data_IF_318358613785
#
_entry.id   IF_318358613785
#
_cell.length_a   1.000
_cell.length_b   1.000
_cell.length_c   1.000
_cell.angle_alpha   90.00
_cell.angle_beta   90.00
_cell.angle_gamma   90.00
#
_symmetry.space_group_name_H-M   'P 1'
#
loop_
_entity.id
_entity.type
_entity.pdbx_description
1 polymer ?
#
# COMPACT_ATOMS: atom_id res chain seq x y z
N UNK A 1 -8.44 11.14 -0.55
CA UNK A 1 -7.70 12.58 -0.31
C UNK A 1 -8.47 13.84 -0.65
N UNK A 2 -8.44 13.70 -2.20
CA UNK A 2 -9.81 14.81 -3.01
C UNK A 2 -10.64 15.07 -2.40
N UNK A 3 -11.96 13.96 -1.81
CA UNK A 3 -12.79 13.84 -1.94
C UNK A 3 -12.88 14.68 -0.39
N UNK A 4 -11.80 14.38 0.60
CA UNK A 4 -12.19 14.77 1.83
C UNK A 4 -11.87 16.14 2.33
N UNK A 5 -10.62 16.73 1.20
CA UNK A 5 -10.57 18.28 1.14
C UNK A 5 -12.15 19.07 0.90
N UNK A 6 -12.44 18.52 0.06
CA UNK A 6 -13.53 18.80 -0.74
C UNK A 6 -14.87 18.88 0.63
N UNK A 7 -15.13 17.88 1.56
CA UNK A 7 -16.16 17.74 2.76
C UNK A 7 -15.92 18.68 3.67
N UNK A 8 -14.20 19.16 3.66
CA UNK A 8 -13.97 19.83 4.85
C UNK A 8 -14.08 21.29 4.70
N UNK A 9 -14.21 21.53 2.68
CA UNK A 9 -14.34 23.51 2.62
C UNK A 9 -12.71 23.68 2.74
N UNK A 10 -11.59 22.60 2.19
CA UNK A 10 -10.00 22.81 2.31
C UNK A 10 -9.79 22.87 1.09
N UNK A 11 -8.80 23.81 0.39
CA UNK A 11 -8.22 24.06 -0.55
C UNK A 11 -7.28 24.16 -0.52
N UNK A 12 -6.51 22.80 -1.30
CA UNK A 12 -5.24 22.38 -1.89
C UNK A 12 -4.31 23.39 -2.55
N UNK A 13 -3.26 24.07 -2.19
CA UNK A 13 -2.67 25.16 -3.25
C UNK A 13 -0.82 24.42 -3.14
N UNK A 14 -0.84 23.90 -4.17
CA UNK A 14 1.02 23.26 -4.73
C UNK A 14 1.54 24.53 -5.66
N UNK A 15 2.10 24.77 -4.73
CA UNK A 15 2.97 26.48 -5.18
C UNK A 15 3.89 26.11 -6.50
N UNK A 16 4.90 24.42 -6.38
CA UNK A 16 5.62 25.03 -7.29
C UNK A 16 5.29 24.50 -8.89
N UNK A 17 4.15 24.20 -8.38
CA UNK A 17 3.18 24.12 -9.99
C UNK A 17 1.95 24.68 -10.08
N UNK A 18 1.75 26.10 -9.45
CA UNK A 18 1.03 26.53 -9.65
C UNK A 18 -0.53 25.91 -9.49
N UNK A 19 -0.75 25.02 -9.08
CA UNK A 19 -1.75 24.31 -9.33
C UNK A 19 -3.19 24.54 -7.92
N UNK A 20 -4.56 24.80 -8.10
CA UNK A 20 -5.04 24.80 -6.66
C UNK A 20 -6.57 24.09 -6.71
N UNK A 21 -7.05 23.48 -6.17
CA UNK A 21 -8.34 22.53 -6.05
C UNK A 21 -9.38 23.82 -6.21
N UNK A 22 -9.06 25.01 -5.86
CA UNK A 22 -10.34 26.03 -5.98
C UNK A 22 -10.44 26.22 -7.37
N UNK A 23 -9.76 25.95 -8.36
CA UNK A 23 -9.55 26.01 -9.91
C UNK A 23 -10.37 24.76 -10.35
N UNK A 24 -11.74 24.49 -11.02
CA UNK A 24 -11.86 23.10 -11.96
C UNK A 24 -10.73 22.32 -12.42
N UNK A 25 -9.82 22.96 -13.13
CA UNK A 25 -8.38 22.57 -14.06
C UNK A 25 -7.43 21.85 -12.47
N UNK A 26 -7.69 22.13 -11.34
CA UNK A 26 -6.83 21.54 -10.76
C UNK A 26 -7.70 20.66 -9.80
N UNK A 27 -8.84 20.67 -9.60
CA UNK A 27 -9.42 19.18 -8.65
C UNK A 27 -9.68 18.59 -10.17
N UNK A 28 -10.00 18.39 -11.45
CA UNK A 28 -9.74 17.24 -12.17
C UNK A 28 -8.44 16.72 -12.62
N UNK A 29 -7.00 17.60 -12.01
CA UNK A 29 -5.62 17.20 -12.17
C UNK A 29 -5.62 15.80 -11.15
N UNK A 30 -6.01 16.44 -9.74
CA UNK A 30 -6.05 15.94 -8.39
C UNK A 30 -6.88 14.67 -8.64
N UNK A 31 -8.38 14.66 -9.30
CA UNK A 31 -8.80 13.60 -9.61
C UNK A 31 -7.77 12.51 -10.49
N UNK A 32 -7.49 12.74 -11.42
CA UNK A 32 -6.40 12.38 -12.05
C UNK A 32 -5.25 11.47 -11.28
N UNK A 33 -4.48 12.45 -10.95
CA UNK A 33 -3.48 11.91 -9.55
C UNK A 33 -4.02 10.78 -9.09
N UNK A 34 -5.32 11.31 -8.03
CA UNK A 34 -6.02 10.01 -7.30
C UNK A 34 -5.74 8.97 -7.92
N UNK A 35 -6.68 8.80 -9.26
CA UNK A 35 -6.61 7.26 -9.91
C UNK A 35 -5.69 6.72 -10.64
N UNK A 36 -4.35 7.62 -10.71
CA UNK A 36 -2.79 6.84 -10.99
C UNK A 36 -2.40 6.51 -9.78
N UNK A 37 -2.36 7.13 -8.75
CA UNK A 37 -1.93 6.77 -7.03
C UNK A 37 -2.23 5.13 -6.73
N UNK A 38 -3.71 4.85 -7.64
CA UNK A 38 -4.28 3.42 -7.24
C UNK A 38 -4.24 2.47 -8.14
N UNK A 39 -3.81 3.13 -9.24
CA UNK A 39 -2.85 2.08 -10.47
C UNK A 39 -1.55 1.36 -10.13
N UNK A 40 -1.04 2.30 -9.61
CA UNK A 40 0.54 2.56 -9.19
C UNK A 40 0.62 1.48 -7.64
N UNK A 41 -0.22 1.28 -6.61
CA UNK A 41 0.05 0.75 -5.80
C UNK A 41 -0.84 -0.43 -6.01
N UNK A 42 -1.85 -1.03 -7.10
CA UNK A 42 -2.10 -1.94 -7.48
C UNK A 42 -1.31 -2.95 -8.17
N UNK A 43 -0.34 -2.40 -9.17
CA UNK A 43 0.89 -2.96 -10.04
C UNK A 43 1.85 -3.07 -8.82
N UNK A 44 2.40 -2.35 -8.08
CA UNK A 44 3.47 -2.68 -7.14
C UNK A 44 2.84 -3.64 -6.19
N UNK A 45 1.59 -3.89 -5.66
CA UNK A 45 1.04 -4.85 -4.91
C UNK A 45 1.07 -6.60 -6.32
N UNK A 46 1.04 -6.33 -7.36
CA UNK A 46 0.71 -7.54 -8.40
C UNK A 46 2.05 -8.51 -8.35
N UNK A 47 3.15 -7.16 -8.30
CA UNK A 47 4.56 -6.94 -8.78
C UNK A 47 5.40 -8.10 -7.50
N UNK A 48 4.78 -7.44 -6.49
CA UNK A 48 5.23 -7.82 -5.29
C UNK A 48 4.54 -10.17 -5.23
N UNK A 49 3.34 -9.86 -5.09
CA UNK A 49 2.75 -11.04 -5.16
C UNK A 49 3.44 -12.04 -6.13
N UNK A 50 3.56 -11.66 -7.52
CA UNK A 50 4.50 -12.40 -8.30
C UNK A 50 5.83 -12.79 -8.27
N UNK A 51 6.63 -11.71 -7.56
CA UNK A 51 7.94 -12.42 -6.90
C UNK A 51 7.87 -12.98 -5.81
N UNK A 52 6.65 -13.37 -5.09
CA UNK A 52 6.22 -14.16 -3.87
C UNK A 52 6.00 -15.55 -3.87
N UNK A 53 5.29 -15.33 -5.49
CA UNK A 53 4.86 -17.04 -6.08
C UNK A 53 6.52 -17.44 -6.62
N UNK A 54 7.32 -16.73 -7.24
CA UNK A 54 8.44 -17.64 -7.82
C UNK A 54 9.23 -17.43 -6.69
N UNK A 55 9.73 -16.94 -5.52
CA UNK A 55 9.90 -16.87 -4.75
C UNK A 55 9.63 -18.63 -4.33
N UNK A 56 8.51 -19.07 -3.67
CA UNK A 56 7.59 -20.08 -3.38
C UNK A 56 8.26 -20.85 -4.00
N UNK A 57 7.70 -21.27 -5.77
CA UNK A 57 8.04 -22.02 -6.26
C UNK A 57 9.62 -22.86 -6.23
N UNK A 58 10.51 -21.30 -5.62
CA UNK A 58 12.24 -21.91 -5.46
C UNK A 58 12.35 -22.87 -4.40
N UNK A 59 11.19 -23.01 -3.84
CA UNK A 59 10.93 -23.54 -2.63
C UNK A 59 11.55 -22.86 -0.71
N UNK A 60 11.22 -21.12 -1.57
CA UNK A 60 11.76 -20.50 -0.04
C UNK A 60 10.21 -20.43 0.67
N UNK A 61 10.08 -21.00 1.94
CA UNK A 61 8.92 -20.62 2.85
C UNK A 61 8.86 -19.50 4.18
N UNK A 62 8.41 -18.38 3.00
CA UNK A 62 8.64 -16.99 3.47
C UNK A 62 7.50 -17.05 5.31
N UNK A 63 7.08 -16.17 5.79
CA UNK A 63 6.69 -16.14 6.68
C UNK A 63 7.48 -16.16 8.27
N UNK A 64 7.16 -15.93 9.64
CA UNK A 64 7.57 -15.95 10.78
C UNK A 64 8.14 -17.65 11.00
N UNK A 65 9.17 -17.97 11.24
CA UNK A 65 9.99 -18.86 11.01
C UNK A 65 9.55 -19.46 12.22
N UNK A 66 9.46 -21.44 12.49
CA UNK A 66 8.62 -22.27 13.22
C UNK A 66 9.17 -21.76 14.70
N UNK A 67 8.77 -22.00 15.90
CA UNK A 67 8.91 -22.27 17.02
C UNK A 67 10.12 -23.45 16.98
N UNK A 68 11.48 -23.20 17.34
CA UNK A 68 12.03 -24.40 17.58
C UNK A 68 11.92 -25.77 18.27
N UNK A 69 12.44 -27.03 17.64
CA UNK A 69 11.63 -28.03 18.03
C UNK A 69 11.69 -28.41 19.75
N UNK A 70 12.36 -28.02 20.03
CA UNK A 70 13.21 -28.20 21.94
C UNK A 70 11.99 -27.23 22.40
N UNK A 71 11.69 -26.03 22.00
CA UNK A 71 10.70 -25.17 22.70
C UNK A 71 8.97 -25.44 22.68
N UNK A 72 8.77 -26.05 21.73
CA UNK A 72 7.70 -26.48 21.21
C UNK A 72 7.79 -28.10 22.17
N UNK A 73 8.68 -28.92 22.55
CA UNK A 73 8.70 -30.24 23.09
C UNK A 73 8.20 -29.81 24.94
N UNK A 74 9.25 -28.59 25.51
CA UNK A 74 9.24 -28.30 26.39
C UNK A 74 7.65 -27.59 27.00
N UNK A 75 7.11 -26.64 26.18
CA UNK A 75 6.31 -26.58 26.35
C UNK A 75 4.98 -27.58 26.90
N UNK A 76 4.73 -28.60 25.43
CA UNK A 76 3.86 -29.70 26.07
C UNK A 76 4.26 -30.48 27.19
N UNK A 77 5.70 -30.09 27.30
CA UNK A 77 5.60 -31.13 28.84
C UNK A 77 5.53 -30.31 30.08
N UNK A 78 5.66 -28.89 29.83
CA UNK A 78 5.01 -28.33 31.05
C UNK A 78 3.52 -27.95 31.25
N UNK A 79 2.84 -28.26 30.55
CA UNK A 79 1.21 -28.49 30.40
C UNK A 79 0.49 -29.47 29.82
#
# INVERSE_FOLDING_TARGET
LSQWLDENSIDLHIIDMNVSTKDAMGKMFFTMMSAFAELEANLLSERTKKGLEAARARGRKGGRPSLPDHKKREIKFLY
#
